data_IF_419005651441
#
_entry.id   IF_419005651441
#
_cell.length_a   1.000
_cell.length_b   1.000
_cell.length_c   1.000
_cell.angle_alpha   90.00
_cell.angle_beta   90.00
_cell.angle_gamma   90.00
#
_symmetry.space_group_name_H-M   'P 1'
#
loop_
_entity.id
_entity.type
_entity.pdbx_description
1 polymer ?
#
# COMPACT_ATOMS: atom_id res chain seq x y z
N UNK A 1 -16.12 -6.01 -9.55
CA UNK A 1 -15.97 -7.65 -9.77
C UNK A 1 -16.80 -8.10 -8.27
N UNK A 2 -17.61 -8.87 -8.21
CA UNK A 2 -18.42 -8.88 -6.94
C UNK A 2 -17.18 -9.35 -5.78
N UNK A 3 -16.68 -10.37 -6.50
CA UNK A 3 -15.25 -11.21 -5.12
C UNK A 3 -14.53 -10.39 -4.53
N UNK A 4 -13.77 -9.88 -5.33
CA UNK A 4 -13.58 -8.70 -5.03
C UNK A 4 -13.73 -7.90 -4.05
N UNK A 5 -14.63 -6.70 -4.35
CA UNK A 5 -15.66 -6.32 -3.27
C UNK A 5 -15.76 -6.92 -1.88
N UNK A 6 -16.51 -7.79 -2.25
CA UNK A 6 -17.01 -8.66 -0.74
C UNK A 6 -15.34 -8.99 0.01
N UNK A 7 -14.11 -9.02 -0.61
CA UNK A 7 -12.67 -9.37 0.11
C UNK A 7 -12.54 -8.27 0.95
N UNK A 8 -12.27 -7.08 0.06
CA UNK A 8 -12.06 -5.74 0.20
C UNK A 8 -13.08 -4.95 1.76
N UNK A 9 -14.13 -5.78 2.02
CA UNK A 9 -15.36 -5.35 2.73
C UNK A 9 -14.90 -6.43 3.96
N UNK A 10 -14.54 -7.72 3.71
CA UNK A 10 -14.52 -8.88 4.99
C UNK A 10 -13.13 -8.92 5.22
N UNK A 11 -11.89 -8.28 4.73
CA UNK A 11 -10.75 -8.08 5.35
C UNK A 11 -9.76 -5.91 5.07
N UNK A 12 -10.98 -5.75 5.34
CA UNK A 12 -10.54 -4.53 4.87
C UNK A 12 -8.79 -3.90 5.36
N UNK A 13 -7.91 -2.68 4.98
CA UNK A 13 -7.43 -1.97 5.93
C UNK A 13 -8.31 -1.39 6.94
N UNK A 14 -7.57 -0.77 8.01
CA UNK A 14 -8.05 0.17 9.27
C UNK A 14 -9.33 -0.47 9.91
N UNK A 15 -8.85 -1.92 10.12
CA UNK A 15 -10.29 -2.57 11.20
C UNK A 15 -10.48 -1.70 12.36
N UNK A 16 -9.39 -1.03 13.14
CA UNK A 16 -9.11 -0.49 13.84
C UNK A 16 -10.64 0.76 14.01
N UNK A 17 -10.96 1.36 12.62
CA UNK A 17 -11.46 2.43 12.38
C UNK A 17 -12.85 1.82 12.29
N UNK A 18 -13.09 0.72 11.75
CA UNK A 18 -14.47 0.07 11.56
C UNK A 18 -14.97 -0.94 12.64
N UNK A 19 -14.01 -1.66 13.40
CA UNK A 19 -14.60 -2.62 14.35
C UNK A 19 -13.44 -2.29 15.93
N UNK A 20 -12.58 -1.54 15.69
CA UNK A 20 -12.00 -1.14 17.42
C UNK A 20 -12.43 -0.28 17.79
N UNK A 21 -11.16 0.50 18.18
CA UNK A 21 -11.74 1.77 19.38
C UNK A 21 -11.94 2.96 18.53
N UNK A 22 -11.40 2.91 17.36
CA UNK A 22 -12.09 4.36 16.46
C UNK A 22 -12.99 4.62 15.80
N UNK A 23 -13.74 3.33 15.95
CA UNK A 23 -15.25 3.47 15.07
C UNK A 23 -15.97 4.18 15.37
N UNK A 24 -15.67 5.33 16.06
CA UNK A 24 -16.90 6.59 16.70
C UNK A 24 -16.27 7.87 16.03
N UNK A 25 -16.08 8.91 17.10
CA UNK A 25 -15.84 10.27 16.85
C UNK A 25 -14.57 10.48 16.78
N UNK A 26 -13.65 9.75 16.79
CA UNK A 26 -12.01 10.47 16.75
C UNK A 26 -11.72 9.86 15.44
N UNK A 27 -12.41 8.56 14.70
CA UNK A 27 -12.00 8.16 13.36
C UNK A 27 -12.60 8.85 11.89
N UNK A 28 -12.03 8.89 10.73
CA UNK A 28 -12.04 9.14 9.54
C UNK A 28 -13.79 8.63 9.33
N UNK A 29 -14.71 9.95 9.21
CA UNK A 29 -16.70 10.01 9.12
C UNK A 29 -16.72 8.99 8.43
N UNK A 30 -16.17 8.68 7.30
CA UNK A 30 -16.53 8.13 6.03
C UNK A 30 -16.17 6.24 5.92
N UNK A 31 -15.45 5.84 7.12
CA UNK A 31 -14.85 4.73 6.73
C UNK A 31 -16.24 3.47 6.59
N UNK A 32 -17.11 3.93 7.94
CA UNK A 32 -18.46 2.88 8.25
C UNK A 32 -19.29 3.21 7.11
N UNK A 33 -19.06 4.46 6.46
CA UNK A 33 -20.54 4.70 5.35
C UNK A 33 -19.59 3.80 3.96
N UNK A 34 -18.49 3.93 3.83
CA UNK A 34 -17.67 3.54 3.08
C UNK A 34 -18.01 2.40 2.99
N UNK A 35 -17.87 0.89 4.59
CA UNK A 35 -18.32 -0.29 4.89
C UNK A 35 -19.69 -0.88 4.09
N UNK A 36 -20.48 0.19 4.61
CA UNK A 36 -22.24 -0.37 4.05
C UNK A 36 -22.15 0.22 2.55
N UNK A 37 -20.97 0.69 1.80
CA UNK A 37 -21.60 1.06 0.43
C UNK A 37 -21.14 -0.52 -0.08
N UNK A 38 -19.96 -0.81 0.71
CA UNK A 38 -19.32 -2.46 -0.37
C UNK A 38 -20.78 -3.26 -0.01
N UNK A 39 -21.20 -3.53 1.46
CA UNK A 39 -22.33 -4.35 1.41
C UNK A 39 -23.23 -4.33 0.44
N UNK A 40 -23.86 -3.46 0.44
CA UNK A 40 -24.75 -2.59 -1.12
C UNK A 40 -24.39 -3.44 -2.70
N UNK A 41 -22.80 -3.00 -2.52
CA UNK A 41 -22.48 -3.40 -4.01
C UNK A 41 -22.68 -4.99 -3.96
N UNK A 42 -22.07 -5.65 -2.55
CA UNK A 42 -22.25 -7.33 -3.17
C UNK A 42 -23.35 -7.63 -3.21
N UNK A 43 -24.88 -7.52 -1.95
CA UNK A 43 -26.17 -7.59 -2.24
C UNK A 43 -26.88 -7.19 -3.15
N UNK A 44 -26.29 -6.14 -4.13
CA UNK A 44 -27.17 -6.26 -5.53
C UNK A 44 -26.54 -7.20 -6.45
N UNK A 45 -25.25 -7.42 -6.65
CA UNK A 45 -24.84 -8.54 -7.30
C UNK A 45 -25.44 -10.03 -7.16
N UNK A 46 -25.43 -10.14 -5.66
CA UNK A 46 -25.97 -11.63 -5.43
C UNK A 46 -27.40 -11.62 -5.84
N UNK A 47 -28.09 -10.84 -5.63
CA UNK A 47 -29.55 -10.60 -6.41
C UNK A 47 -29.79 -11.02 -7.98
N UNK A 48 -28.77 -10.42 -8.29
CA UNK A 48 -28.46 -10.53 -9.82
C UNK A 48 -27.91 -11.67 -10.01
N UNK A 49 -27.27 -13.02 -9.45
CA UNK A 49 -26.89 -14.11 -9.47
C UNK A 49 -27.79 -15.12 -9.09
N UNK A 50 -28.72 -14.70 -8.27
CA UNK A 50 -29.67 -15.49 -8.06
C UNK A 50 -30.84 -15.36 -9.05
N UNK A 51 -30.66 -14.40 -9.68
CA UNK A 51 -32.04 -14.00 -10.44
C UNK A 51 -31.73 -14.73 -11.86
N UNK A 52 -31.00 -14.38 -12.30
CA UNK A 52 -29.66 -15.26 -13.44
C UNK A 52 -30.18 -16.60 -13.32
N UNK A 53 -29.93 -17.21 -12.33
CA UNK A 53 -29.75 -18.57 -11.68
C UNK A 53 -31.09 -19.44 -11.81
N UNK A 54 -32.29 -18.21 -11.57
CA UNK A 54 -33.83 -18.60 -11.35
C UNK A 54 -34.41 -19.40 -13.14
N UNK A 55 -35.58 -19.67 -12.53
CA UNK A 55 -36.03 -20.35 -14.09
C UNK A 55 -36.80 -19.12 -14.88
N UNK A 56 -36.77 -17.70 -14.40
CA UNK A 56 -37.20 -16.93 -15.68
C UNK A 56 -36.23 -16.02 -16.17
N UNK A 57 -36.19 -15.15 -16.94
CA UNK A 57 -35.30 -14.34 -18.02
C UNK A 57 -34.95 -13.47 -16.76
N UNK A 58 -34.00 -13.26 -16.26
CA UNK A 58 -33.41 -12.08 -15.82
C UNK A 58 -33.31 -11.31 -16.63
N UNK A 59 -33.93 -9.78 -15.97
CA UNK A 59 -33.41 -8.63 -16.67
C UNK A 59 -32.23 -8.09 -15.57
N UNK A 60 -31.19 -7.42 -16.32
CA UNK A 60 -30.19 -6.78 -15.94
C UNK A 60 -30.45 -5.67 -14.79
N UNK A 61 -30.28 -5.86 -13.66
CA UNK A 61 -30.43 -4.58 -12.64
C UNK A 61 -29.31 -3.30 -12.93
N UNK A 62 -30.13 -2.06 -12.72
CA UNK A 62 -29.02 -0.93 -13.12
C UNK A 62 -28.01 -0.94 -12.27
N UNK A 63 -27.13 -0.01 -12.17
CA UNK A 63 -25.86 -0.08 -11.29
C UNK A 63 -26.20 0.65 -9.84
N UNK A 64 -25.63 0.20 -8.68
CA UNK A 64 -25.75 0.33 -7.57
C UNK A 64 -26.14 2.02 -7.01
N UNK A 65 -26.90 1.91 -6.78
CA UNK A 65 -27.16 3.58 -6.29
C UNK A 65 -26.83 3.73 -4.92
N UNK A 66 -25.24 3.77 -4.60
CA UNK A 66 -24.43 4.48 -3.68
C UNK A 66 -24.97 5.67 -3.04
N UNK A 67 -25.12 5.68 -1.08
CA UNK A 67 -25.48 6.80 -0.44
C UNK A 67 -23.68 7.71 -0.90
N UNK A 68 -24.33 9.03 -0.90
CA UNK A 68 -22.58 9.97 -0.76
C UNK A 68 -22.19 9.34 0.32
N UNK A 69 -20.79 9.44 0.46
CA UNK A 69 -20.00 9.45 1.78
C UNK A 69 -19.98 10.97 2.35
N UNK A 70 -19.98 10.62 4.23
CA UNK A 70 -19.65 12.01 4.35
C UNK A 70 -18.64 12.98 4.25
N UNK A 71 -18.65 14.17 4.35
CA UNK A 71 -17.55 15.09 3.64
C UNK A 71 -16.32 14.82 4.87
N UNK A 72 -15.10 14.20 4.82
CA UNK A 72 -14.14 14.61 5.96
C UNK A 72 -13.73 16.13 5.89
N UNK A 73 -13.76 16.24 6.92
CA UNK A 73 -12.76 17.68 7.54
C UNK A 73 -11.87 17.33 7.78
N UNK A 74 -10.63 17.90 6.87
CA UNK A 74 -9.19 18.10 7.53
C UNK A 74 -8.88 18.54 8.99
N UNK A 75 -8.19 17.80 9.60
CA UNK A 75 -8.41 17.81 11.13
C UNK A 75 -7.14 19.04 11.25
N UNK A 76 -6.26 19.62 10.42
CA UNK A 76 -5.05 20.50 10.82
C UNK A 76 -5.21 21.30 9.65
N UNK A 77 -5.25 22.82 9.41
CA UNK A 77 -5.05 23.27 8.61
C UNK A 77 -3.95 23.08 7.79
N UNK A 78 -4.21 22.49 6.28
CA UNK A 78 -4.24 21.59 4.93
C UNK A 78 -2.51 21.91 4.52
N UNK A 79 -1.62 21.64 4.98
CA UNK A 79 -0.50 22.24 4.08
C UNK A 79 -0.71 23.21 2.79
N UNK A 80 -0.43 24.37 2.61
CA UNK A 80 -0.34 25.15 1.58
C UNK A 80 0.52 24.44 0.40
N UNK A 81 -0.24 24.03 -0.37
CA UNK A 81 1.08 23.53 -1.50
C UNK A 81 1.85 24.09 -1.96
N UNK A 82 2.86 23.88 -2.34
CA UNK A 82 4.26 24.82 -2.70
C UNK A 82 4.86 23.97 -3.61
N UNK A 83 4.83 24.83 -4.83
CA UNK A 83 6.03 24.53 -5.81
C UNK A 83 7.28 23.56 -5.57
N UNK A 84 7.86 23.42 -6.38
CA UNK A 84 9.74 22.91 -5.50
C UNK A 84 10.49 23.85 -5.40
N UNK A 85 9.92 24.86 -6.56
CA UNK A 85 11.10 26.04 -6.20
C UNK A 85 10.45 26.98 -5.09
N UNK A 86 9.36 27.03 -5.03
CA UNK A 86 9.45 27.28 -3.05
C UNK A 86 9.39 26.71 -1.78
N UNK A 87 9.04 25.53 -2.06
CA UNK A 87 9.69 24.42 -1.05
C UNK A 87 11.55 24.67 -0.72
N UNK A 88 11.73 24.45 -1.84
CA UNK A 88 13.58 24.78 -1.73
C UNK A 88 13.61 26.07 -1.17
N UNK A 89 13.28 27.07 -1.65
CA UNK A 89 13.43 28.71 -0.75
C UNK A 89 13.38 28.62 1.05
N UNK A 90 11.84 27.76 1.60
CA UNK A 90 12.18 27.92 2.75
C UNK A 90 12.54 26.69 2.93
N UNK A 91 13.47 25.73 2.43
CA UNK A 91 14.55 25.35 3.61
C UNK A 91 15.58 26.23 4.13
N UNK A 92 15.65 25.60 5.84
CA UNK A 92 17.05 26.09 6.01
C UNK A 92 17.93 25.12 6.11
N UNK A 93 19.24 25.56 5.57
CA UNK A 93 20.33 24.26 5.54
C UNK A 93 21.57 25.02 6.15
N UNK A 94 22.45 24.13 6.81
CA UNK A 94 23.62 24.44 6.85
C UNK A 94 24.86 24.94 5.73
N UNK A 95 25.42 26.01 6.23
CA UNK A 95 26.02 26.42 4.19
C UNK A 95 27.13 24.78 4.00
N UNK A 96 27.00 24.07 4.59
CA UNK A 96 28.08 22.49 3.75
C UNK A 96 27.66 21.63 3.12
N UNK A 97 26.03 21.58 3.21
CA UNK A 97 25.12 21.34 2.45
C UNK A 97 24.19 21.96 1.29
N UNK A 98 23.91 21.11 0.47
CA UNK A 98 23.16 21.87 -0.82
C UNK A 98 21.94 21.41 -0.66
N UNK A 99 20.65 21.50 -0.85
CA UNK A 99 19.46 20.75 -1.26
C UNK A 99 18.86 20.80 -2.98
N UNK A 100 19.15 19.99 -3.98
CA UNK A 100 18.72 20.02 -5.17
C UNK A 100 17.28 19.36 -5.49
N UNK A 101 16.31 19.43 -5.97
CA UNK A 101 15.17 18.55 -6.93
C UNK A 101 15.42 17.57 -7.81
N UNK A 102 15.82 16.53 -7.24
CA UNK A 102 15.79 15.21 -8.09
C UNK A 102 15.00 14.95 -8.95
N UNK A 103 13.52 14.51 -8.28
CA UNK A 103 12.38 14.52 -8.63
C UNK A 103 11.24 15.13 -8.11
N UNK A 104 10.19 16.20 -9.29
CA UNK A 104 8.70 16.26 -8.83
C UNK A 104 7.49 15.89 -9.40
N UNK A 105 6.19 15.69 -8.40
CA UNK A 105 5.14 15.43 -8.87
C UNK A 105 4.49 15.89 -10.17
N UNK A 106 4.76 17.20 -10.46
CA UNK A 106 4.80 17.96 -11.20
C UNK A 106 5.00 17.31 -13.12
N UNK A 107 6.61 17.01 -12.67
CA UNK A 107 7.37 16.48 -14.28
C UNK A 107 6.78 15.26 -13.86
N UNK A 108 6.55 14.41 -13.01
CA UNK A 108 6.36 12.78 -12.74
C UNK A 108 5.25 12.07 -12.51
N UNK A 109 4.18 12.54 -12.84
CA UNK A 109 2.43 12.30 -11.59
C UNK A 109 2.41 10.99 -11.44
N UNK A 110 3.10 9.43 -11.69
CA UNK A 110 3.30 8.64 -11.09
C UNK A 110 3.81 8.70 -9.36
N UNK A 111 4.57 9.77 -9.13
CA UNK A 111 5.42 9.87 -7.72
C UNK A 111 4.14 10.17 -6.82
N UNK A 112 3.00 10.62 -7.05
CA UNK A 112 2.05 11.34 -6.13
C UNK A 112 1.75 10.54 -5.24
N UNK A 113 2.23 11.04 -3.80
CA UNK A 113 1.81 10.92 -2.42
C UNK A 113 3.09 10.00 -1.77
N UNK A 114 4.58 9.70 -2.26
CA UNK A 114 5.52 8.99 -1.85
C UNK A 114 5.86 8.81 -0.48
N UNK A 115 5.62 7.91 -0.15
CA UNK A 115 5.95 6.98 0.95
C UNK A 115 7.73 6.39 1.22
N UNK A 116 8.33 5.63 0.82
CA UNK A 116 9.42 5.32 0.74
C UNK A 116 9.90 5.11 -0.12
N UNK A 117 11.38 5.36 -0.15
CA UNK A 117 12.49 5.08 -1.75
C UNK A 117 13.82 4.66 -1.00
N UNK A 118 14.53 3.57 -2.34
CA UNK A 118 15.63 2.78 -2.21
C UNK A 118 16.15 3.39 -3.45
N UNK A 119 17.54 3.22 -3.59
CA UNK A 119 18.36 3.43 -4.83
C UNK A 119 18.71 1.69 -5.27
N UNK A 120 18.59 1.26 -6.19
CA UNK A 120 18.73 0.32 -6.77
C UNK A 120 20.71 0.69 -7.37
N UNK A 121 21.24 -0.89 -7.66
CA UNK A 121 22.62 -0.91 -7.69
C UNK A 121 23.00 -0.50 -9.29
N UNK A 122 21.64 0.03 -10.04
CA UNK A 122 22.45 1.16 -11.29
C UNK A 122 22.44 2.35 -10.94
N UNK A 123 22.31 2.84 -9.61
CA UNK A 123 21.89 3.97 -9.39
C UNK A 123 20.49 5.15 -9.84
N UNK A 124 19.71 3.93 -9.92
CA UNK A 124 17.89 4.63 -10.19
C UNK A 124 17.38 4.45 -8.46
N UNK A 125 16.41 5.53 -8.81
CA UNK A 125 15.53 6.08 -7.58
C UNK A 125 14.63 5.25 -7.53
N UNK A 126 13.97 4.22 -6.81
CA UNK A 126 13.13 3.43 -6.86
C UNK A 126 11.98 4.67 -5.76
N UNK A 127 10.46 4.56 -6.07
CA UNK A 127 9.56 5.12 -5.41
C UNK A 127 8.29 4.23 -4.97
N UNK A 128 8.04 4.21 -3.47
CA UNK A 128 6.48 3.46 -3.58
C UNK A 128 5.62 4.51 -3.19
N UNK A 129 4.44 4.82 -4.27
CA UNK A 129 3.65 6.09 -3.99
C UNK A 129 2.18 5.69 -3.98
N UNK A 130 1.36 6.32 -2.78
CA UNK A 130 0.30 5.62 -2.87
C UNK A 130 -1.15 6.72 -2.74
N UNK A 131 -1.87 6.35 -3.77
CA UNK A 131 -3.49 6.96 -4.00
C UNK A 131 -4.27 6.62 -3.60
N UNK A 132 -4.14 5.27 -3.03
CA UNK A 132 -5.06 4.55 -2.52
C UNK A 132 -5.36 4.57 -0.82
N UNK A 133 -4.03 5.35 -0.49
CA UNK A 133 -4.19 5.28 1.00
C UNK A 133 -5.58 6.41 1.23
N UNK A 134 -6.32 6.46 2.54
CA UNK A 134 -6.00 5.46 3.65
C UNK A 134 -6.85 4.45 3.62
N UNK A 135 -7.29 3.93 2.79
CA UNK A 135 -8.28 2.76 2.46
C UNK A 135 -8.44 1.98 0.75
N UNK A 136 -9.04 1.16 0.33
CA UNK A 136 -10.02 1.18 -0.98
C UNK A 136 -11.40 1.87 -0.90
N UNK A 137 -11.94 2.60 -1.85
CA UNK A 137 -13.25 2.79 -1.75
C UNK A 137 -14.25 1.64 -2.19
N UNK A 138 -15.48 2.18 -1.80
CA UNK A 138 -16.36 1.38 -2.68
C UNK A 138 -16.17 1.76 -4.42
N UNK A 139 -16.25 0.15 -4.92
CA UNK A 139 -16.53 0.03 -6.50
C UNK A 139 -15.17 0.44 -7.07
N UNK A 140 -14.29 1.19 -6.36
CA UNK A 140 -12.65 0.95 -6.79
C UNK A 140 -11.88 0.08 -6.32
N UNK A 141 -10.46 -0.06 -6.90
CA UNK A 141 -9.59 -1.40 -6.28
C UNK A 141 -8.23 -0.33 -6.28
N UNK A 142 -7.39 -0.72 -5.34
CA UNK A 142 -5.96 -0.25 -5.51
C UNK A 142 -5.07 -0.01 -6.82
N UNK A 143 -4.11 1.49 -6.46
CA UNK A 143 -4.08 1.79 -7.64
C UNK A 143 -2.79 2.70 -7.54
N UNK A 144 -2.29 1.66 -6.22
CA UNK A 144 -0.47 2.46 -5.87
C UNK A 144 0.59 1.47 -6.46
N UNK A 145 1.71 2.55 -6.64
CA UNK A 145 2.54 2.23 -8.11
C UNK A 145 3.98 2.08 -7.12
N UNK A 146 4.90 0.96 -8.00
CA UNK A 146 6.25 1.35 -7.53
C UNK A 146 6.94 1.77 -8.85
N UNK A 147 7.48 3.19 -8.65
CA UNK A 147 8.32 4.00 -9.73
C UNK A 147 9.64 4.10 -9.43
N UNK A 148 10.31 3.50 -10.52
CA UNK A 148 11.70 3.99 -10.95
C UNK A 148 12.14 5.59 -11.58
N UNK A 149 12.93 6.44 -11.11
CA UNK A 149 13.37 7.74 -11.73
C UNK A 149 14.91 7.41 -11.84
N UNK A 150 15.24 7.58 -13.34
CA UNK A 150 16.42 7.59 -13.42
C UNK A 150 16.68 8.68 -14.38
N UNK A 151 18.40 9.07 -13.90
CA UNK A 151 19.19 10.43 -14.42
C UNK A 151 19.96 9.89 -15.71
N UNK A 152 19.45 10.01 -16.68
CA UNK A 152 20.14 9.43 -17.87
C UNK A 152 21.61 10.31 -18.35
N UNK A 153 21.65 11.90 -18.15
CA UNK A 153 22.71 12.58 -18.38
C UNK A 153 23.56 12.82 -17.63
N UNK A 154 23.30 12.51 -16.09
CA UNK A 154 24.24 12.65 -15.11
C UNK A 154 23.86 13.80 -14.44
N UNK A 155 23.14 14.99 -15.01
CA UNK A 155 22.92 16.21 -13.83
C UNK A 155 22.72 16.38 -12.88
N UNK A 156 22.00 15.15 -11.64
CA UNK A 156 21.49 14.95 -10.66
C UNK A 156 20.01 14.88 -10.55
N UNK A 157 19.50 14.93 -11.64
CA UNK A 157 18.07 15.04 -11.72
C UNK A 157 17.35 13.93 -12.72
N UNK A 158 16.40 13.59 -12.60
CA UNK A 158 15.69 12.44 -12.99
C UNK A 158 15.27 12.99 -14.24
N UNK A 159 15.61 12.34 -15.22
CA UNK A 159 14.46 13.00 -16.96
C UNK A 159 13.81 11.64 -16.92
N UNK A 160 13.94 10.27 -16.55
CA UNK A 160 13.25 9.08 -16.91
C UNK A 160 12.51 8.80 -16.23
N UNK A 161 10.88 8.16 -15.90
CA UNK A 161 10.08 7.63 -14.89
C UNK A 161 9.81 6.60 -15.78
N UNK A 162 9.60 5.11 -14.88
CA UNK A 162 8.51 3.96 -15.24
C UNK A 162 8.50 3.70 -14.03
N UNK A 163 6.67 3.00 -14.36
CA UNK A 163 6.17 2.48 -13.03
C UNK A 163 6.63 0.74 -12.95
N UNK A 164 7.09 0.31 -12.30
CA UNK A 164 7.57 -1.33 -12.08
C UNK A 164 6.65 -2.13 -11.93
N UNK A 165 5.56 -1.61 -10.75
CA UNK A 165 4.26 -2.24 -10.51
C UNK A 165 3.19 -1.42 -9.96
N UNK A 166 2.00 -2.29 -10.51
CA UNK A 166 0.80 -1.00 -9.75
C UNK A 166 -0.22 -2.19 -9.47
N UNK A 167 -1.11 -1.73 -8.95
CA UNK A 167 -2.36 -1.82 -8.56
C UNK A 167 -1.50 -2.81 -7.36
N UNK A 168 -0.76 -2.04 -6.72
CA UNK A 168 -0.05 -2.17 -5.35
C UNK A 168 -1.31 -1.96 -3.71
N UNK A 169 -1.60 -2.59 -2.71
CA UNK A 169 -2.51 -2.16 -1.93
C UNK A 169 -1.71 -1.25 -0.65
N UNK A 170 -1.43 -0.10 -0.93
CA UNK A 170 -0.57 0.65 0.52
C UNK A 170 0.50 0.41 0.61
N UNK A 171 1.57 0.57 -0.37
CA UNK A 171 2.83 -0.08 -0.25
C UNK A 171 3.87 0.64 0.59
N UNK A 172 3.80 0.74 1.76
CA UNK A 172 4.62 1.21 2.96
C UNK A 172 6.24 1.41 2.95
N UNK A 173 6.71 -0.18 2.43
CA UNK A 173 8.21 -0.48 2.11
C UNK A 173 8.06 -1.40 1.37
N UNK A 174 9.27 -1.11 0.68
CA UNK A 174 9.93 -2.42 -0.07
C UNK A 174 11.31 -2.61 0.12
N UNK A 175 11.91 -3.66 0.04
CA UNK A 175 13.89 -3.79 -0.42
C UNK A 175 13.83 -4.66 -1.69
N UNK A 176 15.02 -4.57 -2.31
CA UNK A 176 15.47 -5.21 -3.12
C UNK A 176 15.74 -6.68 -2.65
N UNK A 177 15.79 -7.85 -3.30
CA UNK A 177 16.23 -9.01 -2.88
C UNK A 177 16.24 -10.16 -4.43
N UNK A 178 16.56 -10.98 -4.14
CA UNK A 178 16.24 -12.09 -4.87
C UNK A 178 16.26 -11.94 -6.58
N UNK A 179 16.97 -11.07 -7.10
CA UNK A 179 16.69 -10.50 -8.09
C UNK A 179 15.34 -9.52 -8.46
N UNK A 180 14.10 -9.48 -7.47
CA UNK A 180 13.15 -8.83 -8.07
C UNK A 180 12.89 -7.63 -6.25
N UNK A 181 11.74 -7.49 -6.11
CA UNK A 181 11.44 -6.29 -4.80
C UNK A 181 10.54 -7.22 -4.18
N UNK A 182 10.57 -7.23 -2.59
CA UNK A 182 9.69 -7.29 -1.55
C UNK A 182 9.06 -6.15 -1.09
N UNK A 183 7.81 -6.36 -1.26
CA UNK A 183 6.91 -5.04 -1.23
C UNK A 183 5.59 -5.36 0.24
N UNK A 184 5.46 -4.41 0.71
CA UNK A 184 4.58 -4.40 2.42
C UNK A 184 3.23 -4.46 0.95
N UNK A 185 2.22 -5.39 1.53
CA UNK A 185 0.85 -5.16 0.80
C UNK A 185 -0.27 -6.16 1.85
N UNK A 186 -0.03 -5.17 2.92
CA UNK A 186 -1.48 -5.73 3.88
C UNK A 186 -2.47 -6.26 3.60
N UNK A 187 -2.84 -7.72 3.95
CA UNK A 187 -2.10 -8.53 5.08
C UNK A 187 -0.87 -9.09 4.76
N UNK A 188 -0.23 -8.66 3.37
CA UNK A 188 0.51 -9.36 2.42
C UNK A 188 2.19 -8.88 2.38
N UNK A 189 3.33 -9.70 2.85
CA UNK A 189 4.60 -9.71 2.19
C UNK A 189 4.43 -10.10 0.24
N UNK A 190 4.43 -9.52 -0.36
CA UNK A 190 4.51 -9.42 -1.83
C UNK A 190 6.20 -9.79 -2.65
N UNK A 191 6.52 -10.38 -3.21
CA UNK A 191 7.79 -10.26 -4.28
C UNK A 191 7.57 -10.06 -5.42
N UNK A 192 7.62 -9.31 -6.27
CA UNK A 192 7.56 -8.92 -7.60
C UNK A 192 9.02 -8.77 -8.36
N UNK A 193 9.07 -9.53 -9.43
CA UNK A 193 9.76 -9.63 -10.25
C UNK A 193 9.80 -9.55 -11.49
N UNK A 194 11.00 -8.68 -12.30
CA UNK A 194 10.82 -8.64 -13.82
C UNK A 194 12.12 -9.83 -14.53
N UNK A 195 11.13 -10.70 -15.42
CA UNK A 195 12.08 -11.73 -15.95
C UNK A 195 12.58 -11.23 -17.23
N UNK A 196 11.79 -10.36 -17.91
CA UNK A 196 12.74 -9.98 -19.13
C UNK A 196 13.12 -9.20 -19.53
N UNK A 197 13.39 -7.85 -18.50
CA UNK A 197 14.73 -7.21 -18.35
C UNK A 197 13.53 -5.29 -18.91
N UNK A 198 12.54 -5.52 -18.98
CA UNK A 198 11.89 -4.29 -19.28
C UNK A 198 11.56 -3.27 -18.23
N UNK A 199 12.00 -3.42 -16.93
CA UNK A 199 11.60 -2.71 -16.15
C UNK A 199 10.49 -2.60 -15.50
N UNK A 200 9.45 -3.96 -16.20
CA UNK A 200 8.26 -3.80 -15.48
C UNK A 200 8.08 -5.25 -14.44
N UNK A 201 7.30 -5.36 -13.42
CA UNK A 201 7.25 -6.60 -12.88
C UNK A 201 6.07 -7.34 -13.52
N UNK A 202 6.67 -8.54 -14.04
CA UNK A 202 5.95 -9.80 -14.64
C UNK A 202 5.44 -11.33 -13.16
N UNK A 203 6.09 -11.46 -12.56
CA UNK A 203 5.69 -12.31 -11.67
C UNK A 203 5.72 -11.63 -10.16
N UNK A 204 4.32 -11.62 -9.82
CA UNK A 204 3.72 -11.50 -8.46
C UNK A 204 3.55 -12.68 -7.52
N UNK A 205 3.83 -12.46 -6.34
CA UNK A 205 4.09 -14.19 -5.81
C UNK A 205 3.82 -13.31 -3.98
N UNK A 206 2.77 -14.27 -3.56
CA UNK A 206 2.61 -13.44 -1.87
C UNK A 206 3.72 -14.63 -0.85
N UNK A 207 4.91 -14.04 0.04
CA UNK A 207 5.45 -14.68 0.10
C UNK A 207 5.06 -14.86 1.84
N UNK A 208 4.73 -14.24 2.53
CA UNK A 208 4.00 -14.17 3.56
C UNK A 208 2.78 -13.61 3.79
N UNK A 209 1.86 -14.06 4.59
CA UNK A 209 0.39 -13.25 4.57
C UNK A 209 0.05 -13.67 6.20
N UNK A 210 -1.00 -12.69 6.59
CA UNK A 210 -1.33 -13.04 7.98
C UNK A 210 -1.02 -12.09 8.99
N UNK A 211 -0.30 -10.77 8.18
CA UNK A 211 0.34 -9.63 8.77
C UNK A 211 -1.12 -8.53 9.26
N UNK A 212 -1.13 -7.64 10.58
CA UNK A 212 -2.37 -7.58 11.00
C UNK A 212 -3.10 -6.32 9.48
N UNK A 213 -3.93 -6.21 9.95
CA UNK A 213 -4.71 -4.77 9.22
C UNK A 213 -5.61 -3.56 9.76
N UNK A 214 -5.16 -3.62 11.24
CA UNK A 214 -5.77 -2.65 11.99
C UNK A 214 -5.78 -1.31 11.59
N UNK A 215 -4.52 -1.06 11.31
CA UNK A 215 -4.11 0.59 10.87
C UNK A 215 -2.71 0.86 9.95
N UNK A 216 -3.50 1.06 8.74
CA UNK A 216 -2.52 1.40 7.21
C UNK A 216 -1.48 2.13 7.67
N UNK A 217 -1.50 3.18 8.98
CA UNK A 217 -0.55 4.06 9.45
C UNK A 217 0.96 3.32 10.04
N UNK A 218 0.70 2.12 11.14
CA UNK A 218 1.43 1.29 11.78
C UNK A 218 2.12 0.03 10.98
N UNK A 219 1.58 -0.04 9.76
CA UNK A 219 1.32 -1.17 8.75
C UNK A 219 2.93 -1.84 9.24
N UNK A 220 3.40 -2.71 8.38
CA UNK A 220 4.05 -3.76 7.66
C UNK A 220 5.01 -3.05 7.03
N UNK A 221 6.46 -2.62 7.64
CA UNK A 221 6.95 -1.24 7.18
C UNK A 221 8.95 -1.44 7.47
N UNK A 222 9.51 -0.80 7.07
CA UNK A 222 11.23 -0.62 7.70
C UNK A 222 11.61 -1.55 7.69
N UNK A 223 11.81 -2.14 5.96
CA UNK A 223 12.46 -3.46 5.92
C UNK A 223 14.11 -3.23 5.00
N UNK A 224 14.63 -3.53 5.96
CA UNK A 224 15.84 -3.65 6.13
C UNK A 224 16.83 -4.97 6.14
N UNK A 225 17.99 -5.29 5.10
CA UNK A 225 18.74 -6.70 5.37
C UNK A 225 19.31 -6.67 6.50
N UNK A 226 19.85 -7.58 7.30
CA UNK A 226 21.08 -8.00 8.11
C UNK A 226 22.06 -8.40 7.50
N UNK A 227 22.97 -8.54 8.27
CA UNK A 227 24.33 -8.71 7.14
C UNK A 227 24.53 -10.18 6.99
N UNK A 228 23.94 -11.16 7.95
CA UNK A 228 23.73 -12.55 7.68
C UNK A 228 22.67 -12.86 6.49
N UNK A 229 22.15 -11.71 5.82
CA UNK A 229 21.07 -12.31 4.95
C UNK A 229 19.59 -12.69 4.73
N UNK A 230 19.28 -12.38 6.49
CA UNK A 230 17.71 -11.85 6.95
C UNK A 230 16.91 -10.58 6.79
N UNK A 231 15.77 -10.63 6.29
CA UNK A 231 15.56 -9.30 5.94
C UNK A 231 14.23 -9.47 7.44
N UNK A 232 14.80 -7.86 7.88
CA UNK A 232 14.39 -7.05 8.95
C UNK A 232 12.53 -6.48 8.63
N UNK A 233 11.62 -6.57 9.45
CA UNK A 233 10.43 -6.18 9.32
C UNK A 233 9.67 -5.56 10.18
N UNK A 234 8.90 -4.64 10.77
CA UNK A 234 8.27 -4.32 11.72
C UNK A 234 6.72 -3.62 11.35
N UNK A 235 5.89 -4.33 12.34
CA UNK A 235 5.06 -3.50 12.77
C UNK A 235 4.61 -2.64 13.84
N UNK A 236 3.87 -1.48 13.83
CA UNK A 236 3.76 -0.59 15.37
C UNK A 236 2.45 -0.80 15.98
N UNK A 237 1.72 -0.20 16.60
CA UNK A 237 0.57 -0.63 17.54
C UNK A 237 -0.51 -0.80 16.95
N UNK A 238 -1.64 -1.68 17.61
CA UNK A 238 -2.48 -1.88 17.23
C UNK A 238 -2.97 -3.71 16.30
N UNK A 239 -1.74 -3.36 15.74
CA UNK A 239 -1.87 -4.62 15.13
C UNK A 239 -1.41 -6.13 15.81
N UNK A 240 -2.57 -6.95 15.42
CA UNK A 240 -2.26 -8.53 15.51
C UNK A 240 -1.81 -9.40 14.68
N UNK A 241 -0.46 -9.61 14.46
CA UNK A 241 -0.31 -10.64 13.45
C UNK A 241 -0.39 -12.05 14.00
N UNK A 242 -0.99 -12.89 13.09
CA UNK A 242 -1.18 -13.79 12.72
C UNK A 242 -0.66 -14.88 11.56
N UNK A 243 0.82 -14.83 11.08
CA UNK A 243 1.46 -15.59 10.28
C UNK A 243 1.94 -16.51 9.98
N UNK A 244 1.58 -17.55 9.40
CA UNK A 244 1.66 -18.86 8.83
C UNK A 244 3.15 -19.72 8.18
N UNK A 245 3.84 -20.34 8.72
CA UNK A 245 4.84 -20.33 8.19
C UNK A 245 5.18 -22.31 8.14
N UNK A 246 5.92 -22.70 7.51
CA UNK A 246 6.14 -24.24 7.51
C UNK A 246 6.91 -24.46 8.76
N UNK A 247 6.94 -23.50 9.65
CA UNK A 247 7.83 -23.70 11.03
C UNK A 247 6.84 -23.61 12.34
N UNK A 248 5.95 -23.40 11.56
CA UNK A 248 4.71 -23.28 12.69
C UNK A 248 4.04 -21.41 12.43
N UNK A 249 2.79 -21.66 13.74
CA UNK A 249 2.48 -20.11 13.83
C UNK A 249 2.93 -19.01 13.92
N UNK A 250 3.41 -18.14 13.62
CA UNK A 250 4.16 -16.77 14.52
C UNK A 250 3.08 -15.88 14.54
N UNK A 251 3.31 -15.22 16.10
CA UNK A 251 2.48 -14.03 16.26
C UNK A 251 3.05 -13.38 16.66
N UNK A 252 2.51 -12.13 16.40
CA UNK A 252 3.00 -10.73 17.04
C UNK A 252 1.62 -9.74 17.46
N UNK A 253 1.72 -9.07 18.75
CA UNK A 253 0.85 -7.80 18.88
C UNK A 253 1.24 -6.83 19.77
N UNK A 254 0.83 -5.91 18.87
CA UNK A 254 0.72 -4.50 19.61
C UNK A 254 2.41 -3.71 19.14
N UNK A 255 2.42 -3.58 18.13
CA UNK A 255 4.23 -3.00 17.58
C UNK A 255 5.30 -4.55 18.08
N UNK A 256 5.78 -5.01 16.89
CA UNK A 256 7.27 -6.37 17.44
C UNK A 256 7.69 -5.74 15.74
N UNK A 257 8.80 -6.31 15.52
CA UNK A 257 9.70 -6.77 14.93
C UNK A 257 9.44 -8.42 14.07
N UNK A 258 9.83 -8.61 12.91
CA UNK A 258 10.20 -9.82 12.42
C UNK A 258 11.30 -9.93 11.70
N UNK A 259 11.79 -10.93 11.73
CA UNK A 259 13.05 -11.67 11.28
C UNK A 259 12.96 -12.38 10.43
N UNK A 260 12.56 -12.41 8.78
CA UNK A 260 12.48 -13.11 8.00
C UNK A 260 13.50 -13.83 7.47
N UNK A 261 13.78 -15.20 7.33
CA UNK A 261 15.13 -15.85 6.51
C UNK A 261 14.31 -15.93 5.18
N UNK A 262 14.83 -15.39 3.87
CA UNK A 262 14.01 -16.16 2.67
C UNK A 262 14.54 -17.23 2.29
N UNK A 263 15.61 -17.73 2.18
CA UNK A 263 15.93 -19.44 2.16
C UNK A 263 15.13 -20.22 2.67
N UNK A 264 15.07 -20.12 4.09
CA UNK A 264 14.04 -21.37 4.57
C UNK A 264 12.93 -20.90 5.31
N UNK A 265 11.99 -20.01 4.53
CA UNK A 265 10.78 -19.32 4.96
C UNK A 265 10.65 -19.10 6.70
N UNK A 266 11.48 -19.10 7.04
CA UNK A 266 11.74 -19.16 8.47
C UNK A 266 11.15 -17.65 9.44
N UNK A 267 10.25 -17.19 9.86
CA UNK A 267 9.87 -16.18 10.63
C UNK A 267 10.18 -16.28 12.14
N UNK A 268 10.66 -15.04 12.58
CA UNK A 268 10.53 -14.78 14.23
C UNK A 268 9.83 -13.55 14.22
N UNK A 269 9.33 -13.59 15.39
CA UNK A 269 8.69 -12.08 16.02
C UNK A 269 9.70 -11.99 17.28
N UNK A 270 10.03 -10.27 17.22
CA UNK A 270 11.22 -10.24 18.97
C UNK A 270 10.08 -8.77 18.97
N UNK A 271 11.00 -8.18 20.69
CA UNK A 271 10.37 -7.02 20.48
C UNK A 271 8.84 -6.86 21.74
#
# INVERSE_FOLDING_TARGET
NKNRQYFRRFRPLNTFYYTGGRNKDYGYLDFLPAMRNFDLLVNQQDAQIHALAGPQPAVPLPPAALPPLPAVNQSRGANEWLSAADEQRAFQVDPRFEVSLFAGEEQFPDIANPIQMRWDSRGRLWVSCSTTYPHVYPGQEPQDKLVILEDTDGDGRADVSRVFADNLHIPLSFEFGNGGVFVSEQPQLTFLKDVDGDDRADERQVVLSGFGTEDSHHALHDFIWTPDGDLLLRESVFHHSQVETPWGPVRQQNSGWFRWEPATHRLVSFG
#
